data_IF_998612534223
#
_entry.id   IF_998612534223
#
_cell.length_a   1.000
_cell.length_b   1.000
_cell.length_c   1.000
_cell.angle_alpha   90.00
_cell.angle_beta   90.00
_cell.angle_gamma   90.00
#
_symmetry.space_group_name_H-M   'P 1'
#
loop_
_entity.id
_entity.type
_entity.pdbx_description
1 polymer ?
#
# COMPACT_ATOMS: atom_id res chain seq x y z
N UNK A 1 22.18 23.19 -4.27
CA UNK A 1 21.33 22.55 -3.70
C UNK A 1 21.31 22.41 -2.60
N UNK A 2 20.33 22.75 -1.53
CA UNK A 2 20.79 22.59 -0.17
C UNK A 2 20.37 21.15 0.62
N UNK A 3 20.28 20.50 1.22
CA UNK A 3 20.20 19.30 1.79
C UNK A 3 18.89 19.15 1.96
N UNK A 4 18.25 20.51 2.78
CA UNK A 4 16.79 20.45 2.82
C UNK A 4 16.01 20.47 1.63
N UNK A 5 16.44 21.09 0.53
CA UNK A 5 15.68 20.56 -1.05
C UNK A 5 15.40 19.39 -1.38
N UNK A 6 16.88 18.42 -1.48
CA UNK A 6 16.98 17.22 -1.71
C UNK A 6 16.37 16.31 -0.82
N UNK A 7 15.62 16.53 0.52
CA UNK A 7 14.99 15.72 1.05
C UNK A 7 13.69 16.02 1.03
N UNK A 8 12.99 17.40 0.57
CA UNK A 8 11.63 17.45 0.31
C UNK A 8 11.45 16.87 -0.99
N UNK A 9 12.55 16.97 -1.77
CA UNK A 9 12.02 16.35 -3.87
C UNK A 9 11.74 15.26 -3.30
N UNK A 10 12.92 14.61 -2.18
CA UNK A 10 12.81 12.88 -2.49
C UNK A 10 11.66 12.39 -1.40
N UNK A 11 11.08 13.28 -0.76
CA UNK A 11 10.16 13.46 0.35
C UNK A 11 9.01 13.14 -0.79
N UNK A 12 8.84 14.36 -1.64
CA UNK A 12 7.58 14.07 -2.58
C UNK A 12 7.60 13.03 -3.72
N UNK A 13 9.17 12.64 -4.06
CA UNK A 13 8.99 11.82 -5.01
C UNK A 13 8.32 10.60 -4.40
N UNK A 14 8.50 10.00 -3.17
CA UNK A 14 8.62 9.22 -2.60
C UNK A 14 7.15 8.68 -2.68
N UNK A 15 5.74 9.99 -1.78
CA UNK A 15 4.57 10.27 -1.55
C UNK A 15 4.35 10.31 -3.21
N UNK A 16 4.32 10.34 -4.35
CA UNK A 16 4.07 9.83 -5.71
C UNK A 16 4.50 8.55 -6.27
N UNK A 17 5.69 8.13 -5.79
CA UNK A 17 5.68 6.85 -6.03
C UNK A 17 4.85 6.28 -5.31
N UNK A 18 4.24 6.15 -3.98
CA UNK A 18 3.12 5.10 -2.88
C UNK A 18 1.69 5.41 -4.06
N UNK A 19 1.12 6.57 -4.52
CA UNK A 19 0.43 6.57 -4.87
C UNK A 19 0.15 6.08 -6.47
N UNK A 20 0.94 6.49 -6.87
CA UNK A 20 1.46 5.67 -8.77
C UNK A 20 1.33 4.00 -8.00
N UNK A 21 1.78 3.09 -6.91
CA UNK A 21 1.65 2.08 -6.85
C UNK A 21 0.36 1.83 -6.47
N UNK A 22 -0.19 2.28 -5.46
CA UNK A 22 -1.85 2.24 -5.02
C UNK A 22 -2.54 2.23 -6.41
N UNK A 23 -2.65 2.83 -6.75
CA UNK A 23 -3.63 3.13 -8.26
C UNK A 23 -3.28 1.86 -8.86
N UNK A 24 -1.53 1.47 -9.24
CA UNK A 24 -1.67 0.03 -10.23
C UNK A 24 -1.58 -1.19 -9.35
N UNK A 25 -2.11 -1.26 -8.18
CA UNK A 25 -2.31 -2.46 -7.20
C UNK A 25 -4.13 -2.70 -7.75
N UNK A 26 -5.23 -1.38 -7.90
CA UNK A 26 -6.19 -1.33 -8.11
C UNK A 26 -6.33 -1.82 -9.49
N UNK A 27 -6.21 -1.18 -10.28
CA UNK A 27 -5.97 -1.68 -11.67
C UNK A 27 -5.59 -3.20 -12.11
N UNK A 28 -4.32 -3.79 -11.14
CA UNK A 28 -4.18 -4.98 -11.58
C UNK A 28 -4.93 -5.71 -10.59
N UNK A 29 -5.50 -5.89 -10.17
CA UNK A 29 -7.14 -6.23 -8.91
C UNK A 29 -8.20 -6.10 -10.41
N UNK A 30 -8.33 -5.09 -10.59
CA UNK A 30 -9.70 -5.04 -11.95
C UNK A 30 -9.10 -6.16 -12.87
N UNK A 31 -7.57 -6.04 -13.59
CA UNK A 31 -7.12 -6.79 -14.74
C UNK A 31 -7.43 -8.46 -14.48
N UNK A 32 -7.19 -8.73 -12.93
CA UNK A 32 -7.14 -10.51 -12.64
C UNK A 32 -8.58 -10.80 -12.74
N UNK A 33 -9.86 -9.78 -12.84
CA UNK A 33 -11.54 -10.19 -12.76
C UNK A 33 -11.80 -9.77 -14.57
N UNK A 34 -11.00 -9.07 -15.46
CA UNK A 34 -11.53 -9.05 -16.95
C UNK A 34 -10.78 -9.77 -17.42
N UNK A 35 -9.97 -10.26 -17.52
CA UNK A 35 -8.70 -10.84 -18.64
C UNK A 35 -8.89 -12.61 -18.58
N UNK A 36 -8.99 -13.56 -19.70
CA UNK A 36 -8.96 -14.51 -19.74
C UNK A 36 -7.53 -14.75 -19.64
N UNK A 37 -6.76 -14.41 -19.08
CA UNK A 37 -5.27 -14.84 -18.24
C UNK A 37 -5.22 -14.08 -17.09
N UNK A 38 -6.08 -14.58 -16.47
CA UNK A 38 -6.08 -14.96 -14.98
C UNK A 38 -4.62 -15.04 -14.37
N UNK A 39 -4.04 -16.31 -14.50
CA UNK A 39 -3.30 -16.78 -13.74
C UNK A 39 -2.15 -15.61 -13.74
N UNK A 40 -1.76 -15.11 -14.88
CA UNK A 40 -0.64 -14.39 -15.55
C UNK A 40 -0.92 -12.89 -14.64
N UNK A 41 -1.86 -11.92 -14.75
CA UNK A 41 -2.41 -10.74 -13.78
C UNK A 41 -2.19 -11.32 -12.09
N UNK A 42 -3.02 -12.85 -11.91
CA UNK A 42 -2.49 -13.11 -10.35
C UNK A 42 -1.10 -13.34 -9.80
N UNK A 43 -0.42 -13.71 -10.69
CA UNK A 43 0.70 -14.03 -10.39
C UNK A 43 1.64 -12.12 -10.05
N UNK A 44 1.03 -11.54 -10.72
CA UNK A 44 1.88 -10.09 -10.79
C UNK A 44 0.91 -9.10 -10.06
N UNK A 45 -0.64 -9.50 -9.21
CA UNK A 45 -0.96 -8.81 -8.40
C UNK A 45 -0.43 -9.38 -6.98
N UNK A 46 0.17 -10.54 -6.87
CA UNK A 46 0.75 -11.38 -5.59
C UNK A 46 1.69 -10.38 -5.79
N UNK A 47 2.59 -10.48 -6.84
CA UNK A 47 4.14 -9.61 -6.55
C UNK A 47 3.93 -8.64 -5.73
N UNK A 48 3.34 -7.43 -6.71
CA UNK A 48 2.95 -6.12 -6.18
C UNK A 48 2.23 -5.68 -4.77
N UNK A 49 1.20 -6.93 -4.22
CA UNK A 49 1.13 -6.94 -3.01
C UNK A 49 1.84 -6.95 -1.72
N UNK A 50 2.72 -8.47 -2.59
CA UNK A 50 3.65 -8.68 -1.62
C UNK A 50 4.86 -7.86 -1.71
N UNK A 51 5.51 -6.82 -2.69
CA UNK A 51 6.25 -5.40 -2.74
C UNK A 51 5.78 -4.34 -1.41
N UNK A 52 4.31 -3.95 -2.03
CA UNK A 52 3.97 -3.09 -1.32
C UNK A 52 3.40 -3.25 0.45
N UNK A 53 3.51 -4.64 0.57
CA UNK A 53 3.42 -5.10 2.35
C UNK A 53 4.82 -4.94 2.70
N UNK A 54 5.87 -5.15 2.12
CA UNK A 54 7.33 -5.40 2.63
C UNK A 54 7.78 -3.72 2.83
N UNK A 55 7.20 -3.11 2.10
CA UNK A 55 7.57 -1.50 1.72
C UNK A 55 6.95 -0.99 3.10
N UNK A 56 5.46 -1.29 3.34
CA UNK A 56 4.76 -0.91 4.20
C UNK A 56 5.59 -1.31 5.57
N UNK A 57 5.82 -2.66 5.89
CA UNK A 57 6.69 -2.99 7.00
C UNK A 57 8.03 -2.26 7.89
N UNK A 58 8.01 -2.20 8.80
CA UNK A 58 9.07 -1.60 9.22
C UNK A 58 10.43 -3.11 9.18
N UNK A 59 10.32 -3.74 8.47
CA UNK A 59 11.84 -4.75 8.10
C UNK A 59 12.55 -4.13 7.17
N UNK A 60 11.82 -3.17 6.06
CA UNK A 60 12.44 -2.82 5.13
C UNK A 60 13.55 -1.31 5.45
N UNK A 61 13.14 -0.86 6.90
CA UNK A 61 13.92 0.00 7.29
C UNK A 61 14.84 -0.30 8.02
N UNK A 62 14.94 -1.93 8.56
CA UNK A 62 15.66 -2.06 8.77
C UNK A 62 17.18 -2.63 8.40
N UNK A 63 16.81 -2.85 6.99
CA UNK A 63 17.56 -2.90 5.66
C UNK A 63 18.98 -1.77 5.32
N UNK A 64 18.12 -0.66 5.71
CA UNK A 64 18.42 0.49 5.22
C UNK A 64 20.05 1.27 6.34
N UNK A 65 21.17 1.05 6.00
CA UNK A 65 21.59 1.70 6.67
C UNK A 65 22.33 2.86 6.23
N UNK A 66 22.62 3.83 6.53
CA UNK A 66 23.29 5.14 5.78
C UNK A 66 22.55 6.66 6.64
N UNK A 67 23.69 7.48 6.43
CA UNK A 67 23.23 8.63 7.76
C UNK A 67 22.17 9.63 6.97
N UNK A 68 22.23 9.71 5.65
CA UNK A 68 20.86 10.24 4.80
C UNK A 68 19.76 9.24 4.98
N UNK A 69 19.51 7.48 5.48
CA UNK A 69 18.56 6.64 5.34
C UNK A 69 17.78 7.51 7.10
N UNK A 70 18.95 7.47 7.80
CA UNK A 70 18.25 8.03 9.34
C UNK A 70 17.95 9.30 9.59
N UNK A 71 18.27 10.44 8.61
CA UNK A 71 17.82 11.36 8.24
C UNK A 71 16.39 11.37 7.76
N UNK A 72 16.29 10.48 6.72
CA UNK A 72 14.63 10.24 6.16
C UNK A 72 13.81 9.46 7.00
N UNK A 73 14.37 8.78 7.78
CA UNK A 73 13.30 7.80 9.01
C UNK A 73 13.47 8.38 10.27
N UNK A 74 13.39 9.40 9.95
CA UNK A 74 13.42 10.44 11.60
C UNK A 74 12.09 9.56 12.40
N UNK A 75 11.49 9.95 13.64
CA UNK A 75 10.63 9.58 14.35
C UNK A 75 9.45 9.79 13.79
N UNK A 76 8.95 10.67 13.03
CA UNK A 76 8.13 10.95 12.00
C UNK A 76 7.68 10.29 11.29
N UNK A 77 8.28 9.91 10.23
CA UNK A 77 8.75 9.01 9.14
C UNK A 77 7.85 7.44 10.00
N UNK A 78 8.33 7.20 10.97
CA UNK A 78 7.98 5.87 11.51
C UNK A 78 6.69 5.87 12.34
N UNK A 79 6.27 7.38 13.06
CA UNK A 79 4.73 7.34 13.31
C UNK A 79 3.94 7.38 12.36
N UNK A 80 4.43 7.87 11.03
CA UNK A 80 3.55 7.90 9.66
C UNK A 80 3.17 6.76 9.51
N UNK A 81 4.12 5.77 9.09
CA UNK A 81 4.14 4.25 8.40
C UNK A 81 3.08 3.51 10.34
N UNK A 82 3.31 3.68 11.22
CA UNK A 82 1.92 3.32 11.96
C UNK A 82 1.01 3.40 11.95
N UNK A 83 0.70 4.90 11.99
CA UNK A 83 -0.52 5.62 11.73
C UNK A 83 -1.42 4.59 10.18
N UNK A 84 -0.36 4.96 9.17
CA UNK A 84 -0.81 4.21 7.88
C UNK A 84 -1.36 3.02 7.85
N UNK A 85 -0.47 1.86 8.58
CA UNK A 85 -0.67 0.82 8.83
C UNK A 85 -1.57 -0.03 9.65
N UNK A 86 -2.40 1.24 10.55
CA UNK A 86 -3.71 1.24 11.95
C UNK A 86 -4.26 1.46 10.36
N UNK A 87 -4.24 2.23 9.59
CA UNK A 87 -5.91 2.40 8.73
C UNK A 87 -6.26 1.65 7.95
N UNK A 88 -4.99 1.03 7.19
CA UNK A 88 -4.94 -0.28 6.29
C UNK A 88 -5.84 -1.64 7.22
N UNK A 89 -4.98 -1.57 8.56
CA UNK A 89 -6.10 -2.82 9.18
C UNK A 89 -7.35 -2.31 9.65
N UNK A 90 -7.88 -1.56 9.90
CA UNK A 90 -9.25 -0.74 9.58
C UNK A 90 -10.17 -0.95 8.65
N UNK A 91 -9.27 -0.51 7.38
CA UNK A 91 -9.83 -0.78 6.00
C UNK A 91 -10.15 -2.09 5.41
N UNK A 92 -8.94 -2.99 5.84
CA UNK A 92 -8.78 -4.51 5.67
C UNK A 92 -10.65 -5.08 6.32
N UNK A 93 -10.49 -5.01 7.80
CA UNK A 93 -11.39 -5.02 8.73
C UNK A 93 -12.58 -4.49 7.78
N UNK A 94 -12.94 -3.79 7.66
CA UNK A 94 -14.38 -3.35 7.04
C UNK A 94 -14.86 -3.96 5.59
N UNK A 95 -13.79 -4.04 5.02
CA UNK A 95 -13.57 -4.72 3.51
C UNK A 95 -13.99 -6.50 4.35
N UNK A 96 -13.19 -7.05 4.89
CA UNK A 96 -14.10 -8.29 5.57
C UNK A 96 -15.22 -8.26 6.10
N UNK A 97 -15.79 -7.32 6.72
CA UNK A 97 -16.97 -7.22 7.25
C UNK A 97 -18.45 -6.99 6.30
N UNK A 98 -17.69 -6.20 5.18
CA UNK A 98 -18.80 -5.82 3.60
C UNK A 98 -18.68 -7.38 3.08
N UNK A 99 -17.79 -8.26 2.80
CA UNK A 99 -17.73 -9.56 2.30
C UNK A 99 -18.15 -10.48 3.24
N UNK A 100 -18.07 -10.71 4.15
CA UNK A 100 -19.08 -11.66 4.72
C UNK A 100 -20.77 -10.89 5.15
N UNK A 101 -20.79 -9.84 5.18
CA UNK A 101 -22.31 -9.59 4.52
C UNK A 101 -23.22 -9.95 3.50
N UNK A 102 -22.25 -9.84 2.27
CA UNK A 102 -22.45 -10.30 0.90
C UNK A 102 -21.81 -11.94 0.84
N UNK A 103 -21.48 -12.39 1.59
CA UNK A 103 -21.37 -14.17 1.82
C UNK A 103 -22.27 -14.89 1.35
N UNK A 104 -23.61 -14.49 1.83
CA UNK A 104 -24.63 -15.52 1.59
C UNK A 104 -25.34 -15.66 0.03
N UNK A 105 -24.20 -14.65 -0.35
CA UNK A 105 -25.69 -14.51 -1.97
C UNK A 105 -24.24 -16.10 -2.91
N UNK A 106 -25.17 -16.81 -3.49
CA UNK A 106 -24.55 -18.24 -4.27
C UNK A 106 -24.04 -17.17 -5.08
N UNK A 107 -22.70 -17.83 -5.85
CA UNK A 107 -22.26 -17.40 -7.27
C UNK A 107 -21.63 -15.97 -7.42
N UNK A 108 -21.74 -15.01 -6.03
CA UNK A 108 -21.35 -13.65 -6.33
C UNK A 108 -19.87 -13.43 -6.27
N UNK A 109 -19.12 -14.16 -5.04
CA UNK A 109 -17.86 -14.19 -5.43
C UNK A 109 -17.12 -15.54 -4.54
N UNK A 110 -15.81 -16.08 -5.17
CA UNK A 110 -15.22 -17.06 -4.53
C UNK A 110 -14.27 -16.51 -2.91
N UNK A 111 -14.18 -17.20 -2.41
CA UNK A 111 -13.05 -17.02 -1.31
C UNK A 111 -11.82 -16.14 -1.64
N UNK A 112 -10.90 -16.79 -2.62
CA UNK A 112 -9.65 -16.27 -3.26
C UNK A 112 -9.89 -14.82 -3.93
N UNK A 113 -11.18 -14.26 -4.49
CA UNK A 113 -11.76 -13.05 -4.80
C UNK A 113 -12.16 -12.25 -3.60
N UNK A 114 -12.97 -12.39 -3.09
CA UNK A 114 -12.80 -11.90 -1.27
C UNK A 114 -11.69 -11.55 -0.50
N UNK A 115 -10.91 -12.50 -0.64
CA UNK A 115 -9.43 -12.46 0.03
C UNK A 115 -8.44 -11.00 -0.86
N UNK A 116 -8.35 -11.21 -2.11
CA UNK A 116 -7.75 -10.38 -2.72
C UNK A 116 -8.40 -8.82 -2.84
N UNK A 117 -9.62 -8.81 -2.76
CA UNK A 117 -10.65 -7.30 -2.49
C UNK A 117 -10.02 -7.04 -1.60
N UNK A 118 -10.03 -7.96 0.01
CA UNK A 118 -9.79 -7.16 1.43
C UNK A 118 -8.49 -7.28 1.41
N UNK A 119 -7.20 -7.59 0.98
CA UNK A 119 -6.06 -6.85 0.69
C UNK A 119 -5.49 -6.20 -0.41
N UNK A 120 -6.56 -5.80 -1.31
CA UNK A 120 -6.15 -4.76 -1.83
C UNK A 120 -6.77 -3.49 -1.04
N UNK A 121 -8.11 -3.17 -0.59
CA UNK A 121 -8.14 -2.49 0.03
C UNK A 121 -7.36 -1.87 1.19
N UNK A 122 -6.98 -2.91 2.03
CA UNK A 122 -6.20 -2.71 3.43
C UNK A 122 -4.65 -1.69 2.92
N UNK A 123 -4.29 -2.40 1.80
CA UNK A 123 -2.68 -1.93 1.33
C UNK A 123 -2.91 -0.54 0.53
N UNK A 124 -3.71 -0.53 -0.13
CA UNK A 124 -4.06 0.88 -1.42
C UNK A 124 -4.52 2.17 -0.12
N UNK A 125 -5.41 1.44 0.79
CA UNK A 125 -5.87 2.83 2.37
C UNK A 125 -4.33 3.15 3.20
N UNK A 126 -3.25 2.13 3.72
CA UNK A 126 -2.12 2.22 3.80
C UNK A 126 -1.35 3.21 2.88
N UNK A 127 -1.11 3.05 1.92
CA UNK A 127 -0.21 3.39 1.01
C UNK A 127 -0.91 5.10 0.81
N UNK A 128 -1.70 5.14 1.01
CA UNK A 128 -2.72 6.34 0.53
C UNK A 128 -2.62 7.44 1.59
N UNK A 129 -3.07 7.03 2.80
CA UNK A 129 -2.13 7.67 4.21
C UNK A 129 -0.93 7.98 4.20
N UNK A 130 0.10 6.73 3.83
CA UNK A 130 1.38 7.05 4.48
C UNK A 130 1.86 8.57 3.12
N UNK A 131 1.75 8.10 1.71
CA UNK A 131 2.17 9.15 0.84
C UNK A 131 1.10 10.73 1.24
N UNK A 132 0.24 10.89 2.01
CA UNK A 132 -0.34 11.94 2.11
C UNK A 132 0.25 12.60 3.37
N UNK A 133 0.90 11.75 4.19
CA UNK A 133 1.32 12.17 5.27
C UNK A 133 2.63 12.63 4.96
N UNK A 134 3.13 11.86 3.98
CA UNK A 134 4.75 12.15 3.18
C UNK A 134 5.04 13.78 3.09
N UNK A 135 3.46 14.05 2.00
CA UNK A 135 3.28 15.28 1.34
C UNK A 135 3.29 16.28 2.31
N UNK A 136 2.38 16.20 3.48
CA UNK A 136 2.16 16.89 4.58
C UNK A 136 3.36 17.47 5.21
N UNK A 137 4.45 16.59 5.66
CA UNK A 137 5.68 16.55 6.03
C UNK A 137 6.56 17.44 5.16
N UNK A 138 6.29 17.65 4.20
CA UNK A 138 7.23 18.21 2.92
C UNK A 138 6.95 19.63 2.20
N UNK A 139 5.56 20.29 3.13
CA UNK A 139 5.08 22.02 2.90
C UNK A 139 5.29 21.95 4.42
#
# INVERSE_FOLDING_TARGET
>A
MGMIELAERKARARALGLYAFAGLTVVLLGLTFATSRGSFFQGMWFGFTLVSVLYLSPLVTRLKNGPLAQLLEDEVTREHRRASSAIGFWAGLLAAAAMLAIGDVPGLLSASDSARIIFTTAIVAAQVRLATLELQAAR
#
